data_IF_785187914047
#
_entry.id   IF_785187914047
#
_cell.length_a   1.000
_cell.length_b   1.000
_cell.length_c   1.000
_cell.angle_alpha   90.00
_cell.angle_beta   90.00
_cell.angle_gamma   90.00
#
_symmetry.space_group_name_H-M   'P 1'
#
loop_
_entity.id
_entity.type
_entity.pdbx_description
1 polymer ?
#
# COMPACT_ATOMS: atom_id res chain seq x y z
N UNK A 1 54.57 -47.69 36.33
CA UNK A 1 54.22 -45.82 36.39
C UNK A 1 54.52 -45.24 37.66
N UNK A 2 54.97 -44.12 36.76
CA UNK A 2 55.84 -42.68 37.60
C UNK A 2 55.01 -42.30 38.62
N UNK A 3 56.20 -42.48 39.73
CA UNK A 3 55.76 -41.56 41.23
C UNK A 3 56.81 -40.10 40.79
N UNK A 4 55.66 -38.99 41.60
CA UNK A 4 55.83 -37.96 41.31
C UNK A 4 57.31 -37.21 42.35
N UNK A 5 57.62 -36.78 42.49
CA UNK A 5 57.67 -35.47 43.19
C UNK A 5 57.94 -33.95 42.80
N UNK A 6 57.30 -32.53 43.08
CA UNK A 6 57.21 -31.43 43.48
C UNK A 6 58.42 -30.58 43.65
N UNK A 7 58.30 -29.41 43.96
CA UNK A 7 58.96 -27.82 44.22
C UNK A 7 59.05 -26.73 43.29
N UNK A 8 58.15 -25.98 43.22
CA UNK A 8 58.22 -24.51 43.81
C UNK A 8 59.40 -24.08 42.99
N UNK A 9 59.40 -22.92 41.93
CA UNK A 9 59.45 -21.36 42.49
C UNK A 9 60.74 -20.93 41.50
N UNK A 10 60.50 -19.71 40.67
CA UNK A 10 61.24 -18.51 40.47
C UNK A 10 60.38 -17.37 39.46
N UNK A 11 59.26 -16.91 39.98
CA UNK A 11 59.28 -15.47 39.42
C UNK A 11 60.47 -14.36 39.33
N UNK A 12 60.84 -13.41 38.46
CA UNK A 12 60.37 -11.95 38.44
C UNK A 12 60.35 -11.21 37.27
N UNK A 13 60.53 -10.31 37.10
CA UNK A 13 59.38 -9.26 37.52
C UNK A 13 58.64 -8.50 36.96
N UNK A 14 57.30 -7.41 37.37
CA UNK A 14 56.93 -6.42 37.27
C UNK A 14 56.99 -5.55 35.61
N UNK A 15 56.45 -5.03 35.27
CA UNK A 15 55.91 -4.02 34.76
C UNK A 15 54.37 -3.42 35.09
N UNK A 16 54.56 -2.06 35.54
CA UNK A 16 52.85 -1.71 35.45
C UNK A 16 52.39 -0.77 34.26
N UNK A 17 51.28 -0.46 34.80
CA UNK A 17 50.12 -0.38 33.82
C UNK A 17 50.76 1.16 32.74
N UNK A 18 50.31 0.78 31.50
CA UNK A 18 50.62 1.58 30.38
C UNK A 18 48.65 2.27 30.57
N UNK A 19 48.33 3.57 30.46
CA UNK A 19 46.69 4.10 30.00
C UNK A 19 46.55 3.51 28.68
N UNK A 20 45.39 3.14 28.87
CA UNK A 20 45.15 3.08 27.31
C UNK A 20 43.83 3.97 26.63
N UNK A 21 44.77 4.74 25.82
CA UNK A 21 44.46 6.24 25.02
C UNK A 21 43.63 5.41 23.95
N UNK A 22 42.62 5.48 24.20
CA UNK A 22 41.28 5.41 23.40
C UNK A 22 41.94 5.42 21.97
N UNK A 23 40.95 4.84 20.98
CA UNK A 23 40.94 4.71 19.61
C UNK A 23 40.06 6.08 19.34
N UNK A 24 40.79 7.20 18.53
CA UNK A 24 39.80 7.95 18.30
C UNK A 24 38.15 7.30 17.04
N UNK A 25 37.35 7.32 17.83
CA UNK A 25 35.74 6.75 16.67
C UNK A 25 35.97 7.79 15.66
N UNK A 26 35.89 6.76 14.26
CA UNK A 26 35.85 7.12 13.32
C UNK A 26 34.83 8.00 12.65
N UNK A 27 34.43 9.43 12.57
CA UNK A 27 33.29 9.92 12.65
C UNK A 27 32.86 9.38 11.31
N UNK A 28 31.42 9.49 11.34
CA UNK A 28 31.34 8.90 9.66
C UNK A 28 31.17 10.33 8.77
N UNK A 29 32.17 10.33 8.23
CA UNK A 29 31.67 11.74 7.24
C UNK A 29 30.52 11.18 6.45
N UNK A 30 29.84 11.89 6.92
CA UNK A 30 28.35 11.75 6.09
C UNK A 30 28.46 12.82 4.62
N UNK A 31 29.56 12.41 3.57
CA UNK A 31 29.44 13.33 2.50
C UNK A 31 28.05 13.06 1.78
N UNK A 32 27.50 14.08 1.31
CA UNK A 32 26.25 13.80 1.08
C UNK A 32 26.93 13.75 -0.62
N UNK A 33 26.48 12.69 -1.25
CA UNK A 33 26.83 12.33 -2.53
C UNK A 33 26.06 12.78 -3.19
N UNK A 34 25.57 13.76 -4.20
CA UNK A 34 24.57 14.47 -4.75
C UNK A 34 24.02 13.71 -5.69
N UNK A 35 23.27 12.74 -5.29
CA UNK A 35 22.46 11.67 -6.21
C UNK A 35 21.61 12.33 -6.79
N UNK A 36 22.01 12.61 -8.39
CA UNK A 36 20.46 13.23 -9.05
C UNK A 36 19.56 12.33 -9.01
N UNK A 37 18.37 12.51 -8.28
CA UNK A 37 17.43 11.81 -8.36
C UNK A 37 16.80 11.73 -9.56
N UNK A 38 16.84 10.89 -10.25
CA UNK A 38 15.84 10.65 -11.68
C UNK A 38 14.39 10.86 -11.50
N UNK A 39 13.99 11.76 -11.29
CA UNK A 39 12.24 11.96 -11.65
C UNK A 39 11.90 11.35 -12.65
N UNK A 40 11.23 10.00 -12.46
CA UNK A 40 10.55 9.10 -13.28
C UNK A 40 8.89 9.31 -13.39
N UNK A 41 8.98 9.97 -14.48
CA UNK A 41 7.18 10.52 -14.77
C UNK A 41 6.17 9.50 -14.79
N UNK A 42 5.67 9.26 -13.49
CA UNK A 42 4.56 8.68 -13.68
C UNK A 42 2.97 9.01 -14.53
N UNK A 43 2.84 8.36 -15.11
CA UNK A 43 1.77 8.69 -15.85
C UNK A 43 0.32 7.71 -15.46
N UNK A 44 -0.35 8.31 -15.58
CA UNK A 44 -1.23 7.97 -15.19
C UNK A 44 -2.77 7.48 -16.01
N UNK A 45 -2.90 6.47 -16.27
CA UNK A 45 -3.50 5.74 -17.92
C UNK A 45 -5.12 5.20 -17.14
N UNK A 46 -6.06 5.59 -17.50
CA UNK A 46 -7.25 5.04 -17.36
C UNK A 46 -7.41 3.42 -18.01
N UNK A 47 -8.07 3.19 -17.27
CA UNK A 47 -7.96 1.52 -17.63
C UNK A 47 -9.59 1.77 -18.51
N UNK A 48 -8.97 1.04 -19.74
CA UNK A 48 -10.00 0.89 -20.95
C UNK A 48 -11.47 0.00 -20.52
N UNK A 49 -11.22 -1.24 -19.67
CA UNK A 49 -11.51 -2.34 -19.39
C UNK A 49 -11.99 -2.64 -17.52
N UNK A 50 -12.41 -2.43 -17.49
CA UNK A 50 -13.13 -2.68 -15.57
C UNK A 50 -13.56 -3.65 -15.01
N UNK A 51 -13.17 -4.75 -14.21
CA UNK A 51 -14.20 -6.00 -13.95
C UNK A 51 -15.42 -5.31 -12.89
N UNK A 52 -15.23 -6.24 -12.91
CA UNK A 52 -17.07 -6.38 -11.97
C UNK A 52 -16.91 -5.57 -10.45
N UNK A 53 -15.85 -6.15 -9.33
CA UNK A 53 -15.74 -5.32 -8.35
C UNK A 53 -15.19 -3.84 -8.53
N UNK A 54 -14.54 -3.93 -9.72
CA UNK A 54 -13.81 -2.36 -9.84
C UNK A 54 -15.47 -1.28 -10.35
N UNK A 55 -16.51 -2.02 -11.02
CA UNK A 55 -17.41 -1.25 -11.08
C UNK A 55 -18.21 -1.12 -10.07
N UNK A 56 -18.63 -1.96 -9.10
CA UNK A 56 -19.38 -2.14 -8.39
C UNK A 56 -18.64 -0.38 -7.34
N UNK A 57 -17.26 -0.57 -7.21
CA UNK A 57 -17.08 0.35 -6.42
C UNK A 57 -16.96 1.74 -7.18
N UNK A 58 -17.08 1.96 -8.33
CA UNK A 58 -16.81 3.12 -8.99
C UNK A 58 -18.85 3.78 -9.44
N UNK A 59 -19.40 2.54 -9.57
CA UNK A 59 -20.87 3.15 -9.39
C UNK A 59 -21.35 3.26 -8.03
N UNK A 60 -20.78 2.41 -7.08
CA UNK A 60 -21.44 3.00 -5.72
C UNK A 60 -22.75 1.71 -5.44
N UNK A 61 -22.85 0.82 -6.48
CA UNK A 61 -23.75 -0.02 -6.32
C UNK A 61 -22.92 -1.79 -6.13
N UNK A 62 -24.19 -2.28 -5.29
CA UNK A 62 -24.08 -3.73 -5.32
C UNK A 62 -23.99 -4.58 -6.47
N UNK A 63 -22.84 -5.51 -6.89
CA UNK A 63 -23.28 -6.44 -8.06
C UNK A 63 -24.36 -7.09 -8.11
N UNK A 64 -25.49 -7.48 -7.56
CA UNK A 64 -26.55 -7.94 -7.80
C UNK A 64 -27.97 -6.69 -8.27
N UNK A 65 -27.60 -5.79 -7.83
CA UNK A 65 -28.41 -4.58 -8.18
C UNK A 65 -27.46 -4.52 -9.58
N UNK A 66 -25.94 -4.50 -10.24
CA UNK A 66 -25.79 -3.83 -11.47
C UNK A 66 -26.35 -5.33 -12.51
N UNK A 67 -26.18 -6.54 -12.12
CA UNK A 67 -26.87 -7.62 -12.41
C UNK A 67 -28.23 -7.09 -12.86
N UNK A 68 -29.61 -6.79 -11.75
CA UNK A 68 -30.56 -6.78 -12.12
C UNK A 68 -31.01 -5.77 -12.88
N UNK A 69 -30.01 -4.81 -12.82
CA UNK A 69 -29.95 -3.33 -14.50
C UNK A 69 -29.69 -4.14 -15.65
N UNK A 70 -28.38 -4.80 -15.44
CA UNK A 70 -28.38 -4.83 -16.75
C UNK A 70 -29.64 -6.08 -17.19
N UNK A 71 -30.03 -6.95 -16.63
CA UNK A 71 -31.21 -7.89 -17.39
C UNK A 71 -32.32 -6.52 -17.68
N UNK A 72 -32.56 -5.49 -16.98
CA UNK A 72 -33.50 -4.40 -16.92
C UNK A 72 -32.77 -4.10 -18.59
N UNK A 73 -32.14 -3.86 -18.90
CA UNK A 73 -31.25 -3.32 -20.29
C UNK A 73 -30.97 -1.65 -19.73
N UNK A 74 -31.08 -1.03 -18.42
CA UNK A 74 -30.55 0.16 -17.89
C UNK A 74 -29.23 0.36 -18.39
N UNK A 75 -28.47 -0.66 -17.69
CA UNK A 75 -27.31 -0.73 -17.82
C UNK A 75 -26.22 -1.11 -18.63
N UNK A 76 -25.26 -0.82 -19.32
CA UNK A 76 -24.32 -1.01 -20.33
C UNK A 76 -24.14 -2.50 -20.27
N UNK A 77 -24.51 -3.52 -21.20
CA UNK A 77 -24.09 -5.24 -21.39
C UNK A 77 -23.04 -4.91 -20.88
N UNK A 78 -22.17 -6.84 -20.27
CA UNK A 78 -21.49 -7.28 -19.89
C UNK A 78 -20.49 -7.59 -21.45
N UNK A 79 -19.25 -7.01 -21.41
CA UNK A 79 -18.12 -7.67 -22.16
C UNK A 79 -17.48 -8.81 -21.74
N UNK A 80 -17.46 -9.97 -22.50
CA UNK A 80 -16.82 -11.01 -22.63
C UNK A 80 -14.86 -10.60 -22.73
N UNK A 81 -14.34 -10.73 -21.34
CA UNK A 81 -12.97 -10.07 -21.77
C UNK A 81 -12.03 -11.69 -21.52
N UNK A 82 -12.67 -12.89 -20.94
CA UNK A 82 -11.86 -14.07 -21.18
C UNK A 82 -12.98 -15.15 -21.20
N UNK A 83 -12.57 -16.17 -21.27
CA UNK A 83 -13.15 -17.22 -20.82
C UNK A 83 -14.38 -17.46 -19.61
N UNK A 84 -14.12 -16.87 -18.79
CA UNK A 84 -14.64 -16.29 -17.42
C UNK A 84 -14.95 -15.05 -16.48
N UNK A 85 -14.24 -13.98 -17.52
CA UNK A 85 -14.28 -13.01 -17.17
C UNK A 85 -15.13 -11.70 -17.63
N UNK A 86 -15.91 -11.20 -17.09
CA UNK A 86 -16.71 -10.24 -17.48
C UNK A 86 -16.31 -9.14 -17.24
N UNK A 87 -15.85 -7.86 -18.47
CA UNK A 87 -15.95 -6.83 -17.80
C UNK A 87 -16.52 -5.76 -18.68
N UNK A 88 -16.53 -4.33 -18.38
CA UNK A 88 -17.31 -3.17 -18.98
C UNK A 88 -16.24 -2.38 -19.07
N UNK A 89 -16.68 -1.58 -20.46
CA UNK A 89 -15.94 -0.27 -20.73
C UNK A 89 -16.23 0.57 -20.18
N UNK A 90 -15.37 1.60 -19.09
CA UNK A 90 -15.03 2.72 -18.75
C UNK A 90 -16.16 3.78 -19.17
N UNK A 91 -15.70 3.93 -20.27
CA UNK A 91 -16.29 5.11 -21.05
C UNK A 91 -17.98 5.16 -21.38
N UNK A 92 -18.28 3.75 -21.48
CA UNK A 92 -20.21 3.23 -21.36
C UNK A 92 -20.57 3.43 -19.85
N UNK A 93 -19.50 3.22 -18.91
CA UNK A 93 -19.92 3.34 -17.56
C UNK A 93 -20.02 4.99 -17.17
N UNK A 94 -18.92 5.53 -17.82
CA UNK A 94 -19.03 6.70 -17.70
C UNK A 94 -21.01 7.62 -18.49
N UNK A 95 -21.10 7.03 -19.72
CA UNK A 95 -21.94 7.56 -20.42
C UNK A 95 -23.22 7.35 -19.89
N UNK A 96 -23.37 6.01 -19.33
CA UNK A 96 -24.64 5.47 -18.28
C UNK A 96 -24.63 6.49 -17.23
N UNK A 97 -23.71 6.79 -16.48
CA UNK A 97 -23.48 7.81 -15.08
C UNK A 97 -24.27 9.37 -15.51
N UNK A 98 -23.65 9.83 -16.66
CA UNK A 98 -24.18 10.76 -17.67
C UNK A 98 -25.35 11.13 -17.82
N UNK A 99 -25.88 9.61 -18.16
CA UNK A 99 -27.76 9.93 -18.81
C UNK A 99 -28.49 9.27 -17.36
N UNK A 100 -28.17 9.69 -15.84
CA UNK A 100 -28.94 9.40 -15.05
C UNK A 100 -29.60 10.54 -15.06
N UNK A 101 -30.92 10.26 -14.40
CA UNK A 101 -32.03 11.63 -14.11
C UNK A 101 -30.97 12.17 -12.71
N UNK A 102 -31.22 13.59 -12.51
CA UNK A 102 -30.99 14.02 -11.15
C UNK A 102 -31.90 13.83 -10.42
N UNK A 103 -31.08 13.53 -9.22
CA UNK A 103 -31.70 12.97 -7.62
C UNK A 103 -33.00 14.11 -7.78
N UNK A 104 -34.22 13.57 -7.81
CA UNK A 104 -35.08 14.16 -7.08
C UNK A 104 -35.55 14.13 -5.48
N UNK A 105 -34.68 13.02 -5.10
CA UNK A 105 -34.64 12.77 -3.23
C UNK A 105 -34.12 14.16 -2.30
N UNK A 106 -35.21 15.25 -2.28
CA UNK A 106 -35.26 16.12 -1.32
C UNK A 106 -34.89 15.54 0.27
N UNK A 107 -33.60 15.81 0.64
CA UNK A 107 -33.05 15.44 1.91
C UNK A 107 -34.10 15.43 2.72
N UNK A 108 -34.67 14.42 4.01
CA UNK A 108 -35.65 14.27 5.09
C UNK A 108 -35.92 16.35 5.16
N UNK A 109 -36.58 17.13 5.40
CA UNK A 109 -36.75 17.89 6.03
C UNK A 109 -36.12 18.01 7.19
N UNK A 110 -35.12 18.34 8.20
CA UNK A 110 -34.97 18.78 9.09
C UNK A 110 -35.69 19.35 10.10
N UNK A 111 -36.91 18.53 10.51
CA UNK A 111 -37.54 19.02 11.03
C UNK A 111 -38.40 18.27 12.18
N UNK A 112 -37.73 17.16 13.26
CA UNK A 112 -37.99 16.59 14.35
C UNK A 112 -36.90 16.62 15.22
N UNK A 113 -37.24 18.28 16.61
CA UNK A 113 -36.34 18.04 17.48
C UNK A 113 -37.24 17.19 18.34
N UNK A 114 -36.79 16.75 19.36
CA UNK A 114 -37.13 15.39 20.37
C UNK A 114 -37.83 16.68 21.12
N UNK A 115 -38.35 16.64 21.45
CA UNK A 115 -38.85 17.33 22.80
C UNK A 115 -38.59 16.60 24.02
N UNK A 116 -37.85 16.74 25.13
CA UNK A 116 -37.02 16.42 26.47
C UNK A 116 -38.26 15.84 27.16
#
# INVERSE_FOLDING_TARGET
>A
MNCLPLVAARRPPTHPGAPEMGRPKKVPNCTPSGGTLRVSRVVHIDPVIVDRDTTCTIVGLSPSNIAAQVLKGTFPAPRKTSTNRIGWLLTEIHAWAQGLPLSDILPPPSGHARPQ
#
